data_IF_357518952447
#
_entry.id   IF_357518952447
#
_cell.length_a   1.000
_cell.length_b   1.000
_cell.length_c   1.000
_cell.angle_alpha   90.00
_cell.angle_beta   90.00
_cell.angle_gamma   90.00
#
_symmetry.space_group_name_H-M   'P 1'
#
loop_
_entity.id
_entity.type
_entity.pdbx_description
1 polymer ?
#
# COMPACT_ATOMS: atom_id res chain seq x y z
N UNK A 1 38.85 1.58 -2.06
CA UNK A 1 39.73 0.18 -2.69
C UNK A 1 41.27 0.43 -2.13
N UNK A 2 42.14 0.07 -1.44
CA UNK A 2 43.31 0.60 -1.18
C UNK A 2 44.32 -1.14 -1.99
N UNK A 3 44.89 -0.79 -3.05
CA UNK A 3 45.83 -1.72 -3.25
C UNK A 3 47.29 -1.26 -3.51
N UNK A 4 48.03 -1.89 -2.79
CA UNK A 4 49.38 -1.48 -2.97
C UNK A 4 50.30 0.10 -2.40
N UNK A 5 49.32 0.45 -0.99
CA UNK A 5 49.65 1.69 -0.72
C UNK A 5 49.04 3.12 -1.61
N UNK A 6 48.07 2.71 -2.68
CA UNK A 6 47.46 3.69 -3.13
C UNK A 6 46.13 3.43 -3.30
N UNK A 7 45.44 4.64 -2.33
CA UNK A 7 43.96 4.92 -2.63
C UNK A 7 43.26 5.29 -4.08
N UNK A 8 42.47 4.07 -4.39
CA UNK A 8 41.80 4.56 -5.76
C UNK A 8 39.80 4.58 -5.03
N UNK A 9 39.35 6.22 -5.51
CA UNK A 9 38.26 5.74 -4.89
C UNK A 9 37.11 5.53 -6.89
N UNK A 10 36.36 4.19 -6.13
CA UNK A 10 36.12 3.48 -7.38
C UNK A 10 34.42 3.73 -7.14
N UNK A 11 33.36 4.98 -8.14
CA UNK A 11 32.24 4.42 -7.94
C UNK A 11 31.67 3.59 -8.62
N UNK A 12 30.47 3.39 -7.90
CA UNK A 12 30.16 2.08 -8.09
C UNK A 12 28.28 2.58 -8.22
N UNK A 13 27.81 2.27 -9.49
CA UNK A 13 26.47 2.66 -9.59
C UNK A 13 25.65 1.01 -9.54
N UNK A 14 24.80 0.67 -8.90
CA UNK A 14 24.49 -0.87 -8.32
C UNK A 14 22.90 -0.77 -9.24
N UNK A 15 22.82 -0.15 -10.39
CA UNK A 15 21.56 -0.44 -11.17
C UNK A 15 22.22 -0.67 -12.59
N UNK A 16 20.93 -1.36 -13.37
CA UNK A 16 21.23 -1.16 -14.56
C UNK A 16 19.91 -0.13 -15.10
N UNK A 17 20.13 -0.35 -16.31
CA UNK A 17 19.12 0.80 -17.23
C UNK A 17 18.35 -0.11 -18.08
N UNK A 18 17.49 -0.29 -18.03
CA UNK A 18 16.75 -1.43 -19.38
C UNK A 18 15.86 -0.27 -20.16
N UNK A 19 15.64 0.00 -21.60
CA UNK A 19 14.65 0.47 -22.33
C UNK A 19 14.24 -0.38 -23.16
N UNK A 20 12.66 0.48 -23.75
CA UNK A 20 11.52 -0.49 -24.76
C UNK A 20 10.57 0.50 -25.43
N UNK A 21 10.59 0.87 -26.43
CA UNK A 21 9.84 1.56 -27.38
C UNK A 21 10.03 3.13 -26.34
N UNK A 22 11.23 3.89 -25.84
CA UNK A 22 11.25 4.91 -25.57
C UNK A 22 11.32 5.08 -24.35
N UNK A 23 10.71 3.58 -23.70
CA UNK A 23 10.48 4.07 -21.84
C UNK A 23 11.74 3.40 -21.64
N UNK A 24 12.05 3.83 -20.55
CA UNK A 24 13.14 3.04 -19.52
C UNK A 24 13.13 2.96 -18.26
N UNK A 25 13.44 1.82 -17.40
CA UNK A 25 13.42 1.47 -15.92
C UNK A 25 14.86 1.32 -15.17
N UNK A 26 15.06 1.91 -14.38
CA UNK A 26 16.18 1.11 -13.73
C UNK A 26 15.81 0.19 -12.90
N UNK A 27 16.99 -1.29 -12.78
CA UNK A 27 16.51 -1.92 -12.40
C UNK A 27 17.99 -1.91 -11.06
N UNK A 28 17.43 -2.93 -9.98
CA UNK A 28 18.33 -2.61 -8.92
C UNK A 28 18.87 -4.02 -9.05
N UNK A 29 20.32 -3.98 -8.89
CA UNK A 29 21.21 -5.21 -8.63
C UNK A 29 21.67 -5.10 -7.85
N UNK A 30 21.74 -4.57 -6.79
CA UNK A 30 22.12 -4.25 -5.48
C UNK A 30 20.82 -4.12 -4.05
N UNK A 31 20.39 -5.30 -3.91
CA UNK A 31 19.15 -5.17 -2.79
C UNK A 31 19.61 -4.42 -1.56
N UNK A 32 18.82 -3.93 -1.12
CA UNK A 32 18.89 -3.00 0.27
C UNK A 32 17.99 -4.07 1.11
N UNK A 33 18.78 -4.56 2.10
CA UNK A 33 18.85 -5.38 3.55
C UNK A 33 19.49 -4.88 4.14
N UNK A 34 18.68 -4.19 5.52
CA UNK A 34 18.87 -4.24 6.75
C UNK A 34 19.52 -5.55 7.84
N UNK A 35 20.56 -5.07 8.48
CA UNK A 35 21.16 -5.83 9.40
C UNK A 35 21.84 -7.23 8.64
N UNK A 36 22.26 -7.24 7.49
CA UNK A 36 22.84 -8.39 7.08
C UNK A 36 24.31 -7.84 6.68
N UNK A 37 25.28 -9.10 6.55
CA UNK A 37 26.73 -8.46 6.46
C UNK A 37 27.22 -7.81 5.24
N UNK A 38 27.87 -7.20 4.63
CA UNK A 38 28.25 -6.76 3.18
C UNK A 38 28.31 -7.72 2.04
N UNK A 39 28.74 -9.15 2.42
CA UNK A 39 29.12 -10.30 1.67
C UNK A 39 27.70 -11.32 1.34
N UNK A 40 26.77 -11.02 2.47
CA UNK A 40 25.81 -12.20 2.36
C UNK A 40 25.15 -10.76 1.69
N UNK A 41 24.50 -9.46 1.76
CA UNK A 41 24.05 -8.44 0.90
C UNK A 41 24.45 -9.25 -0.95
N UNK A 42 26.05 -9.36 -1.44
CA UNK A 42 26.12 -9.17 -2.61
C UNK A 42 25.77 -10.94 -2.77
N UNK A 43 25.55 -11.80 -1.95
CA UNK A 43 25.23 -13.27 -2.68
C UNK A 43 23.47 -13.02 -2.62
N UNK A 44 23.06 -12.71 -1.72
CA UNK A 44 21.12 -12.44 -1.70
C UNK A 44 21.08 -11.32 -3.32
N UNK A 45 22.17 -10.57 -3.50
CA UNK A 45 21.28 -9.76 -4.57
C UNK A 45 22.11 -10.55 -6.23
N UNK A 46 22.95 -10.86 -5.87
CA UNK A 46 23.70 -12.16 -7.19
C UNK A 46 22.02 -13.22 -7.30
N UNK A 47 21.59 -13.89 -6.06
CA UNK A 47 20.39 -14.80 -6.07
C UNK A 47 19.11 -13.94 -6.75
N UNK A 48 18.90 -12.97 -6.43
CA UNK A 48 18.10 -11.73 -7.18
C UNK A 48 17.72 -11.50 -8.11
N UNK A 49 19.14 -11.54 -9.16
CA UNK A 49 18.95 -10.98 -10.15
C UNK A 49 18.52 -11.71 -11.36
N UNK A 50 17.79 -12.52 -11.28
CA UNK A 50 17.03 -12.93 -12.52
C UNK A 50 15.30 -12.94 -12.29
N UNK A 51 15.13 -12.55 -10.83
CA UNK A 51 13.99 -11.95 -10.59
C UNK A 51 14.17 -10.40 -11.00
N UNK A 52 14.84 -9.22 -10.67
CA UNK A 52 15.24 -8.14 -10.56
C UNK A 52 14.95 -7.64 -12.56
N UNK A 53 15.54 -8.39 -13.43
CA UNK A 53 15.33 -8.61 -14.76
C UNK A 53 14.50 -8.52 -14.92
N UNK A 54 13.49 -9.80 -14.52
CA UNK A 54 12.02 -10.17 -15.30
C UNK A 54 11.30 -9.65 -14.95
N UNK A 55 11.46 -8.95 -13.73
CA UNK A 55 10.64 -7.70 -13.34
C UNK A 55 10.66 -6.90 -13.85
N UNK A 56 11.95 -5.58 -14.13
CA UNK A 56 11.95 -4.78 -14.95
C UNK A 56 11.71 -4.89 -16.67
N UNK A 57 11.97 -5.87 -16.97
CA UNK A 57 10.92 -5.66 -18.10
C UNK A 57 10.05 -6.25 -18.47
N UNK A 58 9.24 -6.78 -17.35
CA UNK A 58 7.48 -6.99 -17.76
C UNK A 58 7.35 -5.67 -16.88
N UNK A 59 7.59 -5.16 -16.48
CA UNK A 59 7.31 -3.33 -15.85
C UNK A 59 7.46 -2.46 -17.40
N UNK A 60 8.61 -2.82 -17.91
CA UNK A 60 8.64 -1.92 -19.50
C UNK A 60 7.83 -2.23 -20.76
N UNK A 61 6.95 -3.69 -20.42
CA UNK A 61 6.12 -4.17 -21.65
C UNK A 61 4.56 -3.86 -21.48
N UNK A 62 4.54 -4.25 -19.73
CA UNK A 62 3.09 -4.05 -19.29
C UNK A 62 2.86 -2.83 -18.82
N UNK A 63 2.19 -1.35 -19.64
CA UNK A 63 2.57 -0.13 -18.91
C UNK A 63 0.99 -0.49 -17.89
N UNK A 64 1.12 0.84 -16.78
CA UNK A 64 0.14 0.61 -15.57
C UNK A 64 -1.08 1.29 -16.51
N UNK A 65 -2.18 -0.04 -15.93
CA UNK A 65 -3.42 0.49 -16.19
C UNK A 65 -4.25 0.76 -15.48
N UNK A 66 -4.42 0.05 -14.19
CA UNK A 66 -5.07 0.24 -12.63
C UNK A 66 -5.02 0.92 -11.94
N UNK A 67 -5.85 1.84 -11.57
CA UNK A 67 -6.05 2.46 -10.64
C UNK A 67 -6.64 2.27 -8.96
N UNK A 68 -5.63 2.14 -8.14
CA UNK A 68 -6.06 1.89 -7.18
C UNK A 68 -6.25 3.51 -6.06
N UNK A 69 -7.57 3.38 -5.27
CA UNK A 69 -7.79 4.58 -4.14
C UNK A 69 -7.35 3.93 -3.03
N UNK A 70 -6.78 5.02 -2.34
CA UNK A 70 -6.10 4.41 -0.58
C UNK A 70 -7.12 5.48 -0.22
N UNK A 71 -8.25 5.06 1.06
CA UNK A 71 -9.25 5.98 1.16
C UNK A 71 -8.66 6.71 2.43
N UNK A 72 -9.10 8.19 2.81
CA UNK A 72 -8.60 8.61 3.76
C UNK A 72 -9.92 9.36 4.37
N UNK A 73 -9.97 9.81 5.80
CA UNK A 73 -10.74 10.41 5.92
C UNK A 73 -11.21 9.87 6.91
N UNK A 74 -11.82 8.52 7.42
CA UNK A 74 -12.20 7.96 8.52
C UNK A 74 -11.13 7.56 9.19
N UNK A 75 -9.94 8.56 9.77
CA UNK A 75 -8.78 8.00 10.24
C UNK A 75 -8.15 7.11 10.69
N UNK A 76 -7.96 6.94 8.85
CA UNK A 76 -6.84 5.57 8.83
C UNK A 76 -5.80 5.89 9.24
N UNK A 77 -4.36 5.05 8.91
CA UNK A 77 -2.98 4.69 9.23
C UNK A 77 -2.34 6.50 8.69
N UNK A 78 -1.52 6.57 8.84
CA UNK A 78 -0.65 7.92 8.48
C UNK A 78 0.07 7.25 7.35
N UNK A 79 0.30 8.31 6.56
CA UNK A 79 1.05 7.65 5.08
C UNK A 79 2.72 6.90 5.48
N UNK A 80 3.24 7.34 6.80
CA UNK A 80 4.95 6.98 6.91
C UNK A 80 4.49 5.78 7.47
N UNK A 81 3.33 4.85 7.91
CA UNK A 81 3.38 3.56 8.16
C UNK A 81 2.70 2.75 7.18
N UNK A 82 2.38 3.32 5.64
CA UNK A 82 2.15 2.64 4.70
C UNK A 82 2.87 2.99 3.74
N UNK A 83 4.07 3.64 3.69
CA UNK A 83 4.42 4.57 2.79
C UNK A 83 5.40 3.32 1.65
N UNK A 84 6.16 2.25 2.70
CA UNK A 84 6.72 0.94 1.74
C UNK A 84 5.91 0.39 0.91
N UNK A 85 4.55 -0.12 1.30
CA UNK A 85 3.71 -0.54 1.09
C UNK A 85 2.98 -0.24 -0.69
N UNK A 86 2.54 0.93 -0.37
CA UNK A 86 2.36 2.22 -1.70
C UNK A 86 3.78 2.41 -2.57
N UNK A 87 4.82 2.67 -2.13
CA UNK A 87 5.80 2.99 -2.74
C UNK A 87 6.10 1.47 -4.27
N UNK A 88 6.08 0.40 -3.32
CA UNK A 88 5.93 -0.80 -4.13
C UNK A 88 5.02 -1.08 -4.88
N UNK A 89 3.60 -0.70 -4.66
CA UNK A 89 2.63 -0.87 -5.41
C UNK A 89 2.56 0.75 -6.37
N UNK A 90 3.00 1.76 -6.41
CA UNK A 90 3.62 2.60 -7.41
C UNK A 90 3.94 2.33 -8.68
N UNK A 91 4.71 1.13 -8.78
CA UNK A 91 5.64 0.65 -9.61
C UNK A 91 4.67 -0.13 -10.74
N UNK A 92 3.76 -0.43 -10.18
CA UNK A 92 2.84 -1.58 -10.75
C UNK A 92 1.58 -0.62 -11.47
N UNK A 93 1.27 0.39 -10.29
CA UNK A 93 -0.37 0.77 -10.62
C UNK A 93 -0.29 2.46 -10.23
N UNK A 94 -1.39 2.81 -10.80
CA UNK A 94 -1.79 4.32 -10.37
C UNK A 94 -2.90 4.54 -8.65
N UNK A 95 -2.19 4.79 -7.99
CA UNK A 95 -2.17 5.40 -6.96
C UNK A 95 -2.46 6.82 -6.59
N UNK A 96 -3.64 6.76 -6.15
CA UNK A 96 -4.60 8.04 -5.12
C UNK A 96 -5.29 8.40 -4.33
N UNK A 97 -4.86 9.16 -3.39
CA UNK A 97 -6.00 9.29 -2.13
C UNK A 97 -7.21 9.44 -2.28
N UNK A 98 -8.48 9.33 -1.97
CA UNK A 98 -9.74 9.26 -2.05
C UNK A 98 -10.22 9.62 -0.96
N UNK A 99 -11.22 10.73 -0.49
CA UNK A 99 -12.01 10.63 0.45
C UNK A 99 -13.58 10.62 0.43
N UNK A 100 -13.97 10.26 1.18
CA UNK A 100 -15.79 10.04 1.12
C UNK A 100 -16.69 11.45 1.89
N UNK A 101 -16.10 12.85 2.51
CA UNK A 101 -16.00 13.71 3.23
C UNK A 101 -17.29 14.09 2.03
N UNK A 102 -17.28 14.40 1.31
CA UNK A 102 -18.55 15.16 0.20
C UNK A 102 -19.55 14.26 -0.05
N UNK A 103 -20.05 13.24 0.65
CA UNK A 103 -20.58 12.34 0.05
C UNK A 103 -22.14 13.10 0.26
N UNK A 104 -22.70 13.31 1.92
CA UNK A 104 -23.67 13.70 2.49
C UNK A 104 -23.86 15.18 1.27
N UNK A 105 -22.92 15.55 0.54
CA UNK A 105 -23.40 17.04 -0.44
C UNK A 105 -23.83 16.50 -1.69
N UNK A 106 -23.15 15.75 -2.41
CA UNK A 106 -22.51 15.03 -3.43
C UNK A 106 -22.52 13.54 -3.55
N UNK A 107 -23.56 12.53 -3.36
CA UNK A 107 -23.24 11.14 -2.96
C UNK A 107 -23.34 10.61 -4.49
N UNK A 108 -23.95 10.88 -5.56
CA UNK A 108 -23.56 10.67 -7.21
C UNK A 108 -22.49 11.21 -7.90
N UNK A 109 -22.10 12.16 -7.38
CA UNK A 109 -21.01 12.99 -7.64
C UNK A 109 -19.46 11.94 -7.48
N UNK A 110 -19.61 11.97 -6.07
CA UNK A 110 -18.74 10.38 -4.79
C UNK A 110 -18.76 9.36 -5.37
N UNK A 111 -19.71 8.69 -6.26
CA UNK A 111 -20.22 7.47 -6.87
C UNK A 111 -19.64 7.64 -7.80
N UNK A 112 -19.69 8.36 -8.85
CA UNK A 112 -19.22 8.36 -10.24
C UNK A 112 -17.72 8.45 -10.05
N UNK A 113 -16.82 9.58 -8.88
CA UNK A 113 -15.70 9.19 -9.14
C UNK A 113 -15.16 8.18 -8.15
N UNK A 114 -15.65 7.17 -7.38
CA UNK A 114 -15.01 6.16 -6.78
C UNK A 114 -14.69 4.81 -7.90
N UNK A 115 -16.02 5.03 -8.51
CA UNK A 115 -16.20 4.10 -9.53
C UNK A 115 -14.76 4.08 -10.97
N UNK A 116 -13.81 5.05 -10.59
CA UNK A 116 -13.11 5.30 -11.85
C UNK A 116 -12.09 4.08 -11.26
N UNK A 117 -11.70 3.78 -10.10
CA UNK A 117 -10.61 2.66 -9.38
C UNK A 117 -11.21 1.16 -9.61
N UNK A 118 -10.19 0.58 -10.14
CA UNK A 118 -10.06 -1.23 -9.93
C UNK A 118 -10.20 -1.59 -8.54
N UNK A 119 -9.28 -1.11 -7.51
CA UNK A 119 -9.28 -1.44 -6.01
C UNK A 119 -9.26 0.14 -5.63
N UNK A 120 -10.40 -0.05 -3.88
CA UNK A 120 -10.05 0.51 -2.33
C UNK A 120 -8.97 -0.15 -2.01
N UNK A 121 -8.44 0.98 -1.32
CA UNK A 121 -7.92 0.05 -0.06
C UNK A 121 -7.94 0.99 1.24
N UNK A 122 -8.52 0.70 2.14
CA UNK A 122 -8.75 0.76 3.51
C UNK A 122 -8.15 0.31 4.31
N UNK A 123 -7.39 1.12 5.27
CA UNK A 123 -6.32 1.00 5.84
C UNK A 123 -6.21 1.39 7.68
N UNK A 124 -6.40 0.29 8.28
CA UNK A 124 -6.72 0.67 9.84
C UNK A 124 -7.44 2.29 9.87
N UNK A 125 -9.30 1.91 9.84
CA UNK A 125 -9.79 3.04 9.65
C UNK A 125 -9.83 3.07 11.97
N UNK A 126 -10.08 4.17 12.00
CA UNK A 126 -10.20 4.23 13.49
C UNK A 126 -11.66 5.25 13.87
N UNK A 127 -12.26 5.94 13.19
CA UNK A 127 -13.33 6.86 13.05
C UNK A 127 -14.52 5.86 12.67
N UNK A 128 -15.94 5.86 12.48
CA UNK A 128 -17.08 5.47 12.69
C UNK A 128 -17.49 6.05 11.36
N UNK A 129 -18.17 4.70 10.29
CA UNK A 129 -18.42 5.05 8.81
C UNK A 129 -19.77 5.85 8.68
N UNK A 130 -20.15 7.13 8.01
CA UNK A 130 -21.98 7.35 8.34
C UNK A 130 -22.69 6.31 7.21
N UNK A 131 -23.42 6.01 7.23
CA UNK A 131 -25.06 5.15 6.29
C UNK A 131 -24.58 5.90 5.08
N UNK A 132 -23.90 6.84 4.97
CA UNK A 132 -24.16 7.40 3.30
C UNK A 132 -22.33 7.41 2.69
N UNK A 133 -21.54 7.14 3.54
CA UNK A 133 -19.95 6.14 3.31
C UNK A 133 -20.75 5.37 2.84
N UNK A 134 -21.08 4.28 3.89
CA UNK A 134 -21.61 3.05 3.36
C UNK A 134 -22.15 2.84 2.71
N UNK A 135 -23.17 3.45 2.36
CA UNK A 135 -24.01 3.46 0.95
C UNK A 135 -23.07 3.31 -0.52
N UNK A 136 -22.53 4.37 -0.35
CA UNK A 136 -21.31 4.62 -1.54
C UNK A 136 -20.45 3.49 -1.36
N UNK A 137 -19.42 3.19 -0.69
CA UNK A 137 -19.02 1.59 -0.76
C UNK A 137 -19.55 0.51 -1.42
N UNK A 138 -21.39 0.33 -0.60
CA UNK A 138 -21.88 -0.82 -1.17
C UNK A 138 -22.00 -0.46 -2.52
N UNK A 139 -22.33 0.43 -3.03
CA UNK A 139 -22.95 0.49 -4.64
C UNK A 139 -21.75 0.50 -5.39
N UNK A 140 -20.13 0.85 -4.27
CA UNK A 140 -18.66 0.85 -5.60
C UNK A 140 -18.91 -1.11 -5.83
N UNK A 141 -18.85 -1.50 -4.55
CA UNK A 141 -18.32 -3.41 -4.76
C UNK A 141 -19.24 -4.00 -5.23
N UNK A 142 -21.17 -3.47 -5.43
CA UNK A 142 -22.14 -4.30 -6.48
C UNK A 142 -21.55 -3.50 -7.65
N UNK A 143 -21.02 -2.70 -7.92
CA UNK A 143 -20.90 -2.20 -9.41
C UNK A 143 -19.32 -3.36 -9.74
N UNK A 144 -18.92 -4.58 -9.59
CA UNK A 144 -17.64 -4.85 -9.46
C UNK A 144 -16.56 -4.16 -8.80
N UNK A 145 -16.52 -3.07 -7.91
CA UNK A 145 -15.06 -2.36 -7.51
C UNK A 145 -14.84 -3.63 -6.59
N UNK A 146 -13.66 -3.68 -6.64
CA UNK A 146 -12.85 -4.39 -5.50
C UNK A 146 -12.39 -3.64 -4.22
N UNK A 147 -12.34 -4.00 -3.01
CA UNK A 147 -12.27 -3.47 -1.89
C UNK A 147 -11.13 -4.31 -1.10
N UNK A 148 -10.37 -3.69 -0.51
CA UNK A 148 -9.24 -4.66 0.79
C UNK A 148 -9.26 -3.40 1.47
N UNK A 149 -9.77 -4.46 3.14
CA UNK A 149 -10.32 -3.84 4.18
C UNK A 149 -9.00 -4.62 5.19
N UNK A 150 -8.21 -3.63 6.19
CA UNK A 150 -7.61 -3.96 6.81
C UNK A 150 -8.03 -3.47 8.43
N UNK A 151 -8.65 -4.18 8.90
CA UNK A 151 -9.46 -3.69 10.00
C UNK A 151 -8.72 -4.05 11.38
N UNK A 152 -8.49 -3.43 11.97
CA UNK A 152 -8.31 -3.88 13.87
C UNK A 152 -10.00 -3.36 14.59
N UNK A 153 -10.46 -5.05 14.96
CA UNK A 153 -11.92 -4.70 15.95
C UNK A 153 -11.23 -4.33 17.06
N UNK A 154 -10.10 -4.52 17.43
CA UNK A 154 -9.68 -4.04 19.02
C UNK A 154 -9.01 -2.79 19.00
N UNK A 155 -9.15 -2.18 19.97
CA UNK A 155 -8.12 -1.17 20.53
C UNK A 155 -7.45 -1.63 21.80
N UNK A 156 -6.34 -1.16 21.50
CA UNK A 156 -5.28 -1.62 22.87
C UNK A 156 -4.84 -0.06 23.55
N UNK A 157 -5.19 0.01 24.91
CA UNK A 157 -5.14 0.88 25.46
C UNK A 157 -4.18 0.90 26.86
N UNK A 158 -2.76 1.21 26.53
CA UNK A 158 -2.24 1.04 27.67
C UNK A 158 -2.17 2.10 29.06
N UNK A 159 -2.27 1.64 30.29
CA UNK A 159 -3.01 2.72 31.13
C UNK A 159 -1.16 2.36 31.78
N UNK A 160 -0.26 3.65 31.50
CA UNK A 160 0.98 3.97 32.18
C UNK A 160 1.24 4.06 33.49
N UNK A 161 -0.11 4.40 33.87
CA UNK A 161 -0.03 4.64 35.60
C UNK A 161 -0.09 2.90 36.07
N UNK A 162 -0.86 2.14 35.77
CA UNK A 162 -0.62 0.67 36.28
C UNK A 162 -0.34 -0.61 35.64
N UNK A 163 0.63 -0.03 34.25
CA UNK A 163 1.33 -1.22 33.79
C UNK A 163 0.39 -2.23 33.16
N UNK A 164 -0.76 -1.58 33.40
CA UNK A 164 -2.12 -2.94 32.68
C UNK A 164 -2.53 -2.22 31.19
N UNK A 165 -2.65 -3.30 30.34
CA UNK A 165 -2.97 -3.32 29.25
C UNK A 165 -4.71 -3.27 28.95
N UNK A 166 -5.37 -2.69 28.44
CA UNK A 166 -6.87 -3.08 28.00
C UNK A 166 -7.15 -3.06 26.71
N UNK A 167 -8.33 -3.81 26.42
CA UNK A 167 -8.47 -4.27 25.17
C UNK A 167 -9.73 -4.04 25.20
N UNK A 168 -10.39 -2.56 24.14
CA UNK A 168 -11.90 -2.15 23.78
C UNK A 168 -12.04 -2.57 22.48
N UNK A 169 -13.55 -3.17 22.12
CA UNK A 169 -14.03 -3.25 20.73
C UNK A 169 -14.07 -2.01 19.97
N UNK A 170 -13.57 -2.05 19.35
CA UNK A 170 -13.76 -0.69 17.96
C UNK A 170 -14.52 -1.10 17.59
N UNK A 171 -16.03 0.19 17.74
CA UNK A 171 -17.09 0.60 16.77
C UNK A 171 -16.71 0.73 15.59
N UNK A 172 -16.91 0.71 14.28
CA UNK A 172 -16.77 1.27 13.13
C UNK A 172 -17.99 1.63 12.26
N UNK A 173 -19.03 1.32 12.99
CA UNK A 173 -20.60 0.95 12.35
C UNK A 173 -20.34 0.24 10.94
N UNK A 174 -19.47 -0.80 10.64
CA UNK A 174 -19.34 -1.65 9.93
C UNK A 174 -19.97 -3.36 9.77
N UNK A 175 -20.10 -3.16 11.07
CA UNK A 175 -20.74 -4.65 11.51
C UNK A 175 -22.05 -5.27 10.28
N UNK A 176 -22.96 -4.38 10.06
CA UNK A 176 -23.78 -4.76 9.05
C UNK A 176 -23.72 -4.65 7.60
N UNK A 177 -22.59 -3.93 7.74
CA UNK A 177 -22.00 -3.48 6.00
C UNK A 177 -21.15 -4.79 5.70
N UNK A 178 -20.39 -5.52 6.38
CA UNK A 178 -19.67 -6.80 6.59
C UNK A 178 -20.66 -7.88 6.46
N UNK A 179 -21.74 -8.00 7.87
CA UNK A 179 -22.49 -8.80 7.08
C UNK A 179 -23.30 -9.39 6.09
N UNK A 180 -23.76 -8.43 5.54
CA UNK A 180 -24.26 -8.24 4.27
C UNK A 180 -23.72 -8.94 2.91
N UNK A 181 -22.11 -9.17 3.12
CA UNK A 181 -21.40 -9.52 2.27
C UNK A 181 -20.95 -11.20 2.97
N UNK A 182 -21.63 -11.69 3.84
CA UNK A 182 -20.98 -12.87 4.56
C UNK A 182 -19.86 -12.99 5.26
N UNK A 183 -19.39 -11.69 5.67
CA UNK A 183 -18.04 -11.55 6.63
C UNK A 183 -18.55 -11.28 8.39
N UNK A 184 -18.36 -11.94 9.24
CA UNK A 184 -18.35 -11.17 10.69
C UNK A 184 -17.08 -11.14 11.14
N UNK A 185 -16.60 -10.06 11.92
CA UNK A 185 -15.36 -9.88 12.55
C UNK A 185 -15.59 -9.97 13.93
N UNK A 186 -15.23 -10.85 15.13
CA UNK A 186 -15.19 -10.70 16.31
C UNK A 186 -14.32 -9.54 17.04
N UNK A 187 -14.48 -9.38 17.94
CA UNK A 187 -13.53 -8.17 18.87
C UNK A 187 -12.65 -9.05 19.75
#
# INVERSE_FOLDING_TARGET
>A
IKQNGKTSIQQVFPWAIASFNGNYIKIPLLKNQLGVSSEERINNSVQNLEYAFADGFNQLIQPKKRKIAVLKGNGELEDKYVADFFATLRDYYYIAAFTLDSVAEKPKKTLAQIKQFDLLVIANPTEQFTEEEKYILDQYVMSGGASLWLVDAVELVNDSVSGNNFAFGKDLNLTDFFFKYGIRINP
#
